data_IF_356811879851
#
_entry.id   IF_356811879851
#
_cell.length_a   1.000
_cell.length_b   1.000
_cell.length_c   1.000
_cell.angle_alpha   90.00
_cell.angle_beta   90.00
_cell.angle_gamma   90.00
#
_symmetry.space_group_name_H-M   'P 1'
#
loop_
_entity.id
_entity.type
_entity.pdbx_description
1 polymer ?
#
# COMPACT_ATOMS: atom_id res chain seq x y z
N UNK A 1 72.98 -31.80 14.64
CA UNK A 1 71.30 -31.45 15.32
C UNK A 1 71.05 -29.99 14.93
N UNK A 2 70.00 -30.56 13.56
CA UNK A 2 69.39 -29.37 12.96
C UNK A 2 68.15 -29.24 13.35
N UNK A 3 67.62 -27.97 14.34
CA UNK A 3 66.08 -27.67 14.23
C UNK A 3 65.34 -26.62 13.35
N UNK A 4 64.57 -27.76 12.15
CA UNK A 4 63.90 -27.41 11.40
C UNK A 4 62.79 -26.44 11.71
N UNK A 5 62.48 -25.51 11.55
CA UNK A 5 61.46 -24.43 11.79
C UNK A 5 60.25 -24.17 10.58
N UNK A 6 58.88 -25.21 11.34
CA UNK A 6 57.81 -25.32 10.28
C UNK A 6 57.10 -23.99 10.44
N UNK A 7 57.22 -23.43 9.25
CA UNK A 7 56.73 -21.91 9.10
C UNK A 7 54.87 -22.51 8.24
N UNK A 8 54.04 -21.95 9.40
CA UNK A 8 52.78 -22.38 9.23
C UNK A 8 52.60 -21.34 8.24
N UNK A 9 52.08 -21.15 7.21
CA UNK A 9 51.35 -20.24 6.11
C UNK A 9 49.58 -20.28 6.64
N UNK A 10 49.75 -18.91 7.33
CA UNK A 10 47.86 -18.68 7.16
C UNK A 10 47.29 -17.99 5.51
N UNK A 11 46.38 -19.16 5.27
CA UNK A 11 45.72 -18.54 3.91
C UNK A 11 44.48 -17.60 4.74
N UNK A 12 44.49 -16.30 4.22
CA UNK A 12 43.65 -15.39 4.61
C UNK A 12 42.14 -15.89 3.58
N UNK A 13 40.91 -16.13 4.10
CA UNK A 13 40.02 -16.44 2.66
C UNK A 13 39.58 -15.04 2.70
N UNK A 14 39.83 -14.39 1.77
CA UNK A 14 38.62 -13.14 1.80
C UNK A 14 36.93 -13.53 1.47
N UNK A 15 36.21 -13.62 2.33
CA UNK A 15 34.72 -13.61 1.95
C UNK A 15 34.42 -12.37 1.40
N UNK A 16 34.15 -12.96 -0.03
CA UNK A 16 33.20 -12.13 -0.48
C UNK A 16 31.96 -11.10 -0.02
N UNK A 17 32.18 -10.11 0.06
CA UNK A 17 30.66 -9.73 0.64
C UNK A 17 29.85 -9.46 -1.18
N UNK A 18 28.92 -10.72 -1.09
CA UNK A 18 28.02 -10.61 -1.92
C UNK A 18 27.36 -9.26 -1.87
N UNK A 19 27.61 -8.52 -2.48
CA UNK A 19 26.26 -7.07 -2.80
C UNK A 19 25.07 -7.41 -3.65
N UNK A 20 24.01 -7.86 -2.65
CA UNK A 20 22.51 -7.89 -2.82
C UNK A 20 22.02 -6.88 -3.87
N UNK A 21 21.83 -7.07 -5.03
CA UNK A 21 20.98 -5.83 -5.97
C UNK A 21 20.20 -5.19 -5.45
N UNK A 22 20.30 -4.09 -4.83
CA UNK A 22 19.53 -3.19 -4.24
C UNK A 22 18.73 -2.55 -5.53
N UNK A 23 17.39 -2.48 -5.42
CA UNK A 23 16.06 -1.99 -6.54
C UNK A 23 16.60 -0.48 -6.51
N UNK A 24 17.92 -0.38 -7.66
CA UNK A 24 17.87 1.27 -8.15
C UNK A 24 16.52 1.06 -9.16
N UNK A 25 15.86 1.87 -8.54
CA UNK A 25 14.66 3.13 -9.33
C UNK A 25 15.91 3.76 -9.70
N UNK A 26 15.48 3.97 -11.19
CA UNK A 26 16.57 5.06 -11.90
C UNK A 26 16.37 6.40 -11.43
N UNK A 27 17.50 7.15 -10.49
CA UNK A 27 17.02 8.34 -10.02
C UNK A 27 16.38 9.72 -11.23
N UNK A 28 16.55 9.24 -12.25
CA UNK A 28 15.56 9.82 -13.13
C UNK A 28 14.50 9.76 -13.31
N UNK A 29 14.03 8.75 -13.34
CA UNK A 29 12.56 8.70 -13.25
C UNK A 29 11.77 9.37 -11.83
N UNK A 30 12.41 9.79 -11.54
CA UNK A 30 11.81 10.44 -10.25
C UNK A 30 12.14 12.33 -10.06
N UNK A 31 13.08 12.42 -11.10
CA UNK A 31 14.21 14.07 -11.53
C UNK A 31 12.94 15.34 -11.92
N UNK A 32 12.97 16.21 -11.03
CA UNK A 32 11.87 17.48 -11.27
C UNK A 32 10.63 16.98 -10.36
N UNK A 33 10.56 15.82 -9.64
CA UNK A 33 9.03 15.77 -9.14
C UNK A 33 9.07 16.18 -7.61
N UNK A 34 7.76 17.32 -7.58
CA UNK A 34 7.15 18.33 -6.44
C UNK A 34 6.46 17.20 -6.04
N UNK A 35 6.67 17.39 -4.09
CA UNK A 35 5.38 16.47 -3.32
C UNK A 35 4.72 17.85 -3.00
N UNK A 36 3.20 17.51 -2.70
CA UNK A 36 2.10 18.79 -2.40
C UNK A 36 2.03 18.41 -0.78
N UNK A 37 1.53 19.19 -0.03
CA UNK A 37 1.05 18.61 1.37
C UNK A 37 -0.30 20.11 1.27
N UNK A 38 -1.25 19.44 2.02
CA UNK A 38 -2.34 19.99 1.95
C UNK A 38 -3.20 19.44 3.23
N UNK A 39 -3.83 20.56 3.91
CA UNK A 39 -4.63 19.99 5.25
C UNK A 39 -5.85 19.32 4.72
N UNK A 40 -5.89 18.55 5.59
CA UNK A 40 -7.58 17.32 5.82
C UNK A 40 -8.27 17.81 7.00
N UNK A 41 -7.81 17.74 8.41
CA UNK A 41 -8.67 18.73 8.96
C UNK A 41 -7.80 18.43 10.42
N UNK A 42 -8.31 19.17 11.45
CA UNK A 42 -7.29 18.97 12.89
C UNK A 42 -5.93 19.58 11.93
N UNK A 43 -4.97 18.26 12.66
CA UNK A 43 -3.69 18.82 12.35
C UNK A 43 -3.36 17.33 11.68
N UNK A 44 -3.96 16.78 10.99
CA UNK A 44 -3.81 16.10 9.92
C UNK A 44 -3.97 16.72 8.78
N UNK A 45 -2.49 15.96 8.06
CA UNK A 45 -2.48 16.50 5.98
C UNK A 45 -2.38 15.61 5.53
N UNK A 46 -2.54 15.69 4.41
CA UNK A 46 -1.95 14.68 3.47
C UNK A 46 -0.75 15.07 2.23
N UNK A 47 0.08 14.09 2.14
CA UNK A 47 1.15 14.18 0.88
C UNK A 47 0.93 13.25 -0.14
N UNK A 48 1.07 14.44 -0.96
CA UNK A 48 0.73 13.73 -2.87
C UNK A 48 2.22 14.16 -3.51
N UNK A 49 1.91 12.76 -4.22
CA UNK A 49 3.20 13.01 -5.76
C UNK A 49 2.13 13.18 -6.51
N UNK A 50 2.19 14.42 -7.94
CA UNK A 50 1.71 14.58 -9.68
C UNK A 50 2.46 13.52 -10.38
N UNK A 51 1.09 12.12 -10.70
CA UNK A 51 1.89 11.18 -11.52
C UNK A 51 1.54 10.03 -10.97
N UNK A 52 1.03 9.99 -9.62
CA UNK A 52 0.93 8.88 -8.99
C UNK A 52 1.85 8.03 -7.93
N UNK A 53 1.76 7.21 -7.06
CA UNK A 53 2.38 6.64 -6.39
C UNK A 53 1.55 6.80 -5.06
N UNK A 54 1.53 6.18 -3.79
CA UNK A 54 0.72 6.41 -2.70
C UNK A 54 0.56 7.37 -1.65
N UNK A 55 -0.05 8.18 -1.46
CA UNK A 55 -0.63 9.07 -0.66
C UNK A 55 -0.13 8.96 0.88
N UNK A 56 0.34 10.17 1.27
CA UNK A 56 0.97 9.88 2.87
C UNK A 56 0.03 10.88 3.57
N UNK A 57 -0.34 10.15 4.71
CA UNK A 57 -1.08 10.77 6.06
C UNK A 57 0.35 11.44 6.58
N UNK A 58 -0.04 12.29 7.34
CA UNK A 58 0.59 13.07 7.86
C UNK A 58 0.08 14.11 9.39
N UNK A 59 0.30 13.57 10.36
CA UNK A 59 -0.61 13.99 11.87
C UNK A 59 1.15 14.87 12.21
N UNK A 60 1.07 16.04 12.83
CA UNK A 60 1.70 16.75 13.08
C UNK A 60 1.32 17.62 14.72
N UNK A 61 2.08 17.75 15.45
CA UNK A 61 2.06 18.61 16.81
C UNK A 61 3.38 18.38 17.80
N UNK A 62 3.03 18.97 19.09
CA UNK A 62 4.63 18.38 19.66
C UNK A 62 5.24 17.14 20.31
N UNK A 63 4.45 16.20 20.43
CA UNK A 63 4.73 14.65 20.40
C UNK A 63 5.53 14.48 18.94
N UNK A 64 5.95 14.97 18.34
CA UNK A 64 6.43 15.01 16.62
C UNK A 64 4.99 14.24 15.74
N UNK A 65 5.82 14.15 14.68
CA UNK A 65 5.10 13.63 13.09
C UNK A 65 4.93 12.15 13.58
N UNK A 66 3.45 11.86 12.96
CA UNK A 66 3.17 10.25 12.71
C UNK A 66 2.98 10.54 11.19
N UNK A 67 3.67 9.72 10.17
CA UNK A 67 3.44 8.96 9.05
C UNK A 67 2.30 8.10 8.73
N UNK A 68 1.37 8.15 7.80
CA UNK A 68 0.90 6.63 6.90
C UNK A 68 1.75 6.52 5.98
N UNK A 69 2.43 5.72 5.57
CA UNK A 69 3.19 5.15 4.43
C UNK A 69 4.39 6.28 4.38
N UNK A 70 5.24 5.70 3.70
CA UNK A 70 6.46 6.76 3.21
C UNK A 70 7.29 6.93 1.93
N UNK A 71 6.27 6.38 0.62
CA UNK A 71 6.55 6.60 -0.80
C UNK A 71 7.38 5.87 -1.12
N UNK A 72 8.25 6.18 -2.34
CA UNK A 72 9.48 5.34 -3.04
C UNK A 72 10.50 6.01 -1.76
N UNK A 73 11.72 5.14 -1.98
CA UNK A 73 12.88 5.71 -1.53
C UNK A 73 13.46 7.13 -2.28
N UNK A 74 13.44 7.08 -3.22
CA UNK A 74 14.01 8.39 -3.91
C UNK A 74 13.07 9.48 -3.62
N UNK A 75 12.30 9.69 -3.17
CA UNK A 75 11.45 10.84 -2.95
C UNK A 75 11.14 11.22 -1.18
N UNK A 76 12.40 10.15 -0.38
CA UNK A 76 12.36 10.73 0.93
C UNK A 76 12.76 11.92 1.69
N UNK A 77 13.58 12.57 1.09
CA UNK A 77 13.73 13.92 1.40
C UNK A 77 13.19 14.98 0.91
N UNK A 78 12.44 14.75 0.02
CA UNK A 78 11.05 15.61 -0.76
C UNK A 78 10.07 15.90 0.26
N UNK A 79 9.47 14.22 0.85
CA UNK A 79 8.48 13.82 1.63
C UNK A 79 9.07 14.62 2.99
N UNK A 80 9.94 14.26 3.63
CA UNK A 80 10.78 15.21 4.79
C UNK A 80 11.04 17.07 4.68
N UNK A 81 11.14 17.24 3.24
CA UNK A 81 10.79 18.47 3.14
C UNK A 81 9.68 19.23 2.54
N UNK A 82 8.46 18.27 2.16
CA UNK A 82 7.20 18.89 2.06
C UNK A 82 6.40 18.57 3.78
N UNK A 83 7.08 17.95 4.62
CA UNK A 83 6.23 17.98 6.01
C UNK A 83 7.09 19.04 7.24
N UNK A 84 8.58 19.91 6.53
CA UNK A 84 8.65 20.98 7.20
C UNK A 84 8.28 21.93 6.78
N UNK A 85 7.23 22.33 5.86
CA UNK A 85 6.26 23.32 4.88
C UNK A 85 5.53 23.30 6.47
N UNK A 86 4.60 22.72 7.37
CA UNK A 86 3.81 22.76 8.00
C UNK A 86 4.28 22.57 9.84
N UNK A 87 5.54 21.96 9.86
CA UNK A 87 5.97 21.67 10.87
C UNK A 87 7.05 21.53 11.24
N UNK A 88 8.28 22.37 12.37
CA UNK A 88 9.85 22.00 12.74
C UNK A 88 9.20 20.71 13.40
N UNK A 89 9.06 19.96 13.82
CA UNK A 89 8.68 18.83 14.76
C UNK A 89 9.65 17.81 13.91
N UNK A 90 10.14 16.47 14.61
CA UNK A 90 10.74 15.62 14.00
C UNK A 90 9.59 14.34 13.45
N UNK A 91 9.83 13.86 12.30
CA UNK A 91 9.10 12.33 11.98
C UNK A 91 9.76 11.42 13.12
N UNK A 92 8.70 10.66 14.17
CA UNK A 92 8.85 10.03 14.80
C UNK A 92 8.68 8.82 14.79
N UNK A 93 7.22 8.79 14.24
CA UNK A 93 6.58 7.23 13.99
C UNK A 93 6.42 7.41 12.65
N UNK A 94 6.24 5.76 12.15
CA UNK A 94 5.56 5.70 10.64
C UNK A 94 4.79 4.26 10.80
N UNK A 95 3.05 4.45 10.12
CA UNK A 95 2.50 3.34 10.21
C UNK A 95 2.25 3.02 8.24
N UNK A 96 2.74 1.58 8.33
CA UNK A 96 2.38 1.30 6.68
C UNK A 96 1.55 0.15 6.60
N UNK A 97 0.12 0.94 5.85
CA UNK A 97 -0.84 0.50 5.64
C UNK A 97 -0.49 -1.19 4.94
N UNK A 98 0.26 -1.49 4.07
CA UNK A 98 0.64 -2.48 3.50
C UNK A 98 1.69 -2.66 2.37
N UNK A 99 2.12 -3.53 2.11
CA UNK A 99 3.88 -3.84 1.59
C UNK A 99 3.92 -3.09 0.03
N UNK A 100 3.24 -2.95 -0.65
CA UNK A 100 3.75 -2.13 -1.93
C UNK A 100 4.78 -1.16 -1.80
N UNK A 101 5.92 -0.77 -2.66
CA UNK A 101 6.78 0.17 -2.86
C UNK A 101 6.43 1.21 -2.84
N UNK A 102 5.22 1.65 -3.30
CA UNK A 102 4.94 3.35 -3.20
C UNK A 102 4.42 3.23 -2.02
N UNK A 103 4.39 2.75 -0.97
CA UNK A 103 3.97 2.92 0.32
C UNK A 103 5.25 2.38 1.45
N UNK A 104 5.87 1.57 0.99
CA UNK A 104 7.32 1.08 2.11
C UNK A 104 8.55 1.34 1.57
N UNK A 105 8.66 2.25 0.16
CA UNK A 105 9.81 2.47 -0.36
C UNK A 105 10.98 3.07 0.90
N UNK A 106 10.26 4.18 1.61
CA UNK A 106 11.12 4.95 2.10
C UNK A 106 11.31 4.59 3.21
N UNK A 107 11.02 3.54 3.81
CA UNK A 107 11.02 3.25 5.52
C UNK A 107 12.49 3.00 5.74
N UNK A 108 13.58 2.43 4.66
CA UNK A 108 14.81 2.21 5.07
C UNK A 108 15.61 3.64 5.24
N UNK A 109 15.47 5.01 4.60
CA UNK A 109 15.54 5.79 4.61
C UNK A 109 15.12 6.83 5.95
N UNK A 110 14.06 6.33 6.57
CA UNK A 110 13.12 6.97 7.50
C UNK A 110 13.46 6.50 8.64
N UNK A 111 13.78 5.06 8.40
CA UNK A 111 14.48 4.33 9.83
C UNK A 111 16.13 4.75 10.21
N UNK A 112 16.94 4.87 8.76
CA UNK A 112 17.85 5.51 8.91
C UNK A 112 17.98 7.36 9.85
N UNK A 113 17.08 8.26 9.97
CA UNK A 113 16.87 9.08 10.72
C UNK A 113 16.34 9.04 12.27
N UNK A 114 16.12 7.81 11.98
CA UNK A 114 15.42 7.46 13.45
C UNK A 114 13.97 7.17 13.89
N UNK A 115 13.07 7.00 12.67
CA UNK A 115 11.99 6.71 12.77
C UNK A 115 11.55 5.49 13.12
N UNK A 116 10.45 5.01 14.04
CA UNK A 116 9.92 3.60 14.59
C UNK A 116 9.12 3.53 13.37
N UNK A 117 8.94 2.27 13.15
CA UNK A 117 8.09 1.82 12.07
C UNK A 117 7.14 0.91 12.52
N UNK A 118 5.31 0.87 12.27
CA UNK A 118 4.62 0.31 12.67
C UNK A 118 4.03 -0.74 11.50
N UNK A 119 3.88 -1.62 11.09
CA UNK A 119 3.01 -2.62 10.49
C UNK A 119 2.39 -3.93 10.98
N UNK A 120 0.56 -4.05 10.35
CA UNK A 120 0.44 -5.46 10.52
C UNK A 120 1.58 -6.68 10.37
N UNK A 121 1.55 -7.26 11.14
CA UNK A 121 2.28 -9.02 11.25
C UNK A 121 2.56 -9.49 10.09
N UNK A 122 1.33 -9.21 9.16
CA UNK A 122 1.27 -10.18 7.39
C UNK A 122 2.00 -8.99 6.77
N UNK A 123 1.81 -7.77 6.87
CA UNK A 123 2.79 -6.54 6.12
C UNK A 123 4.11 -6.94 6.33
N UNK A 124 4.48 -7.18 7.67
CA UNK A 124 5.86 -7.52 8.04
C UNK A 124 6.73 -8.59 7.56
N UNK A 125 5.55 -9.74 7.67
CA UNK A 125 6.06 -11.13 7.09
C UNK A 125 6.35 -10.96 5.72
N UNK A 126 5.61 -9.95 4.69
CA UNK A 126 6.06 -9.77 3.12
C UNK A 126 7.65 -8.56 3.03
N UNK A 127 8.20 -8.85 3.85
CA UNK A 127 9.17 -7.77 3.82
C UNK A 127 10.28 -8.77 3.74
N UNK A 128 10.03 -9.95 4.33
CA UNK A 128 11.12 -11.33 4.18
C UNK A 128 11.00 -12.23 3.19
N UNK A 129 10.44 -11.95 2.21
CA UNK A 129 9.78 -13.11 0.74
C UNK A 129 9.84 -12.19 -0.56
N UNK A 130 11.00 -12.68 -1.59
CA UNK A 130 10.78 -12.06 -2.74
C UNK A 130 9.21 -12.14 -3.59
N UNK A 131 8.91 -11.16 -4.29
CA UNK A 131 7.28 -10.84 -4.66
C UNK A 131 6.76 -10.93 -5.59
N UNK A 132 5.73 -11.20 -6.34
CA UNK A 132 5.55 -10.36 -7.59
C UNK A 132 5.16 -9.02 -7.37
N UNK A 133 5.06 -8.16 -8.21
CA UNK A 133 5.33 -6.94 -7.88
C UNK A 133 3.54 -6.48 -8.58
N UNK A 134 2.79 -7.08 -9.25
CA UNK A 134 2.08 -6.80 -9.55
C UNK A 134 0.88 -8.38 -9.53
N UNK A 135 0.16 -8.15 -9.40
CA UNK A 135 -1.10 -8.99 -9.14
C UNK A 135 -1.65 -9.51 -10.54
N UNK A 136 -0.90 -9.45 -11.73
CA UNK A 136 -0.68 -10.13 -13.14
C UNK A 136 0.47 -11.13 -13.18
N UNK A 137 0.12 -12.29 -13.96
CA UNK A 137 1.10 -13.87 -14.04
C UNK A 137 1.95 -12.80 -14.93
N UNK A 138 3.81 -13.59 -14.85
CA UNK A 138 4.63 -12.92 -15.31
C UNK A 138 5.23 -11.78 -14.94
N UNK A 139 4.32 -10.62 -14.03
CA UNK A 139 5.35 -9.41 -12.92
C UNK A 139 6.68 -9.62 -12.74
N UNK A 140 7.06 -8.06 -12.24
CA UNK A 140 8.52 -8.19 -12.41
C UNK A 140 8.74 -8.70 -10.55
N UNK A 141 9.81 -9.38 -10.25
CA UNK A 141 9.68 -9.68 -8.97
C UNK A 141 10.30 -8.65 -7.70
N UNK A 142 10.10 -8.35 -6.79
CA UNK A 142 10.57 -7.41 -6.31
C UNK A 142 11.50 -8.42 -4.90
N UNK A 143 13.00 -7.84 -5.03
CA UNK A 143 13.33 -8.78 -3.88
C UNK A 143 13.18 -8.14 -2.20
N UNK A 144 13.81 -9.25 -1.59
CA UNK A 144 13.35 -9.09 0.25
C UNK A 144 13.53 -7.33 0.57
N UNK A 145 13.37 -6.65 1.29
CA UNK A 145 13.08 -5.47 1.47
C UNK A 145 14.61 -5.54 2.70
N UNK A 146 15.29 -4.76 2.27
CA UNK A 146 16.67 -4.55 3.46
C UNK A 146 16.34 -4.96 5.06
N UNK A 147 17.30 -5.09 6.02
CA UNK A 147 16.33 -5.01 7.71
C UNK A 147 15.89 -4.09 8.17
N UNK A 148 16.86 -2.67 7.20
CA UNK A 148 16.16 -1.55 8.34
C UNK A 148 15.16 -0.94 7.67
N UNK A 149 14.59 -1.35 6.53
CA UNK A 149 13.47 -1.12 6.03
C UNK A 149 12.00 -1.81 6.84
N UNK A 150 12.28 -2.87 7.98
CA UNK A 150 11.21 -3.56 7.84
C UNK A 150 11.12 -3.19 9.71
N UNK A 151 9.12 -3.42 9.65
CA UNK A 151 8.38 -2.42 10.58
C UNK A 151 9.02 -3.30 12.24
N UNK A 152 9.81 -2.04 13.07
CA UNK A 152 10.00 -3.02 13.77
C UNK A 152 9.34 -3.54 15.19
N UNK A 153 7.71 -2.81 15.29
CA UNK A 153 6.71 -2.84 16.18
C UNK A 153 5.68 -3.43 15.69
N UNK A 154 5.28 -4.15 15.82
CA UNK A 154 3.90 -5.39 15.03
C UNK A 154 2.34 -5.36 15.58
N UNK A 155 1.61 -5.23 15.71
CA UNK A 155 -0.30 -5.76 15.71
C UNK A 155 -0.47 -6.27 14.98
N UNK A 156 -1.46 -7.12 15.52
CA UNK A 156 -1.88 -8.33 14.69
C UNK A 156 -3.37 -7.94 14.71
N UNK A 157 -4.17 -7.33 15.16
CA UNK A 157 -5.49 -6.70 15.34
C UNK A 157 -5.61 -5.50 15.43
N UNK A 158 -5.24 -4.42 16.38
CA UNK A 158 -5.02 -3.02 16.38
C UNK A 158 -4.38 -2.84 17.52
N UNK A 159 -4.09 -1.35 17.33
CA UNK A 159 -2.93 -0.39 17.90
C UNK A 159 -3.06 0.92 17.88
N UNK A 160 -3.53 1.67 19.15
CA UNK A 160 -3.35 3.08 19.80
C UNK A 160 -2.15 3.35 19.54
N UNK A 161 -2.40 5.03 19.52
CA UNK A 161 -1.25 5.92 19.81
C UNK A 161 -1.72 7.04 20.56
N UNK A 162 -1.60 7.79 21.83
CA UNK A 162 -1.77 9.08 22.18
C UNK A 162 -0.88 10.00 21.89
N UNK A 163 -0.44 10.48 20.86
CA UNK A 163 -0.15 11.99 20.81
C UNK A 163 -0.87 12.87 19.71
N UNK A 164 -0.52 14.19 19.99
CA UNK A 164 -0.70 15.36 19.36
C UNK A 164 -1.90 15.71 20.18
N UNK A 165 -2.75 15.11 20.93
CA UNK A 165 -3.69 15.63 21.62
C UNK A 165 -4.92 14.75 21.13
N UNK A 166 -4.80 13.44 20.24
CA UNK A 166 -5.55 12.73 19.76
C UNK A 166 -5.32 10.92 20.21
N UNK A 167 -6.04 10.24 19.65
CA UNK A 167 -5.75 8.80 19.15
C UNK A 167 -5.92 8.42 18.22
N UNK A 168 -5.11 8.35 17.50
CA UNK A 168 -4.67 7.74 16.15
C UNK A 168 -5.11 5.55 16.12
N UNK A 169 -5.91 5.17 16.02
CA UNK A 169 -6.09 4.18 15.56
C UNK A 169 -5.42 3.30 14.13
N UNK A 170 -4.59 2.27 14.59
CA UNK A 170 -3.87 1.32 13.35
C UNK A 170 -4.62 0.24 13.55
N UNK A 171 -5.88 -0.38 12.69
CA UNK A 171 -6.39 -2.08 12.37
C UNK A 171 -6.48 -2.29 11.22
N UNK A 172 -6.09 -3.28 11.31
CA UNK A 172 -6.30 -4.61 10.08
C UNK A 172 -7.11 -4.88 9.50
N UNK A 173 -7.84 -4.17 8.48
CA UNK A 173 -8.64 -4.27 7.60
C UNK A 173 -9.14 -6.12 6.87
N UNK A 174 -9.84 -6.48 6.60
CA UNK A 174 -10.26 -7.75 5.59
C UNK A 174 -9.36 -8.04 4.68
N UNK A 175 -8.62 -8.65 4.19
CA UNK A 175 -7.81 -9.18 3.47
C UNK A 175 -8.80 -8.99 1.58
N UNK A 176 -7.94 -7.62 1.31
CA UNK A 176 -8.38 -7.20 0.56
C UNK A 176 -7.52 -6.45 -0.41
N UNK A 177 -7.06 -5.44 -0.73
CA UNK A 177 -5.63 -5.32 -1.47
C UNK A 177 -4.49 -6.48 -1.15
N UNK A 178 -4.07 -6.17 0.09
CA UNK A 178 -3.08 -7.21 0.67
C UNK A 178 -3.98 -8.15 1.64
N UNK A 179 -3.21 -8.83 2.11
CA UNK A 179 -3.61 -9.76 3.27
C UNK A 179 -3.37 -8.69 4.82
N UNK A 180 -2.46 -7.60 4.20
CA UNK A 180 -2.16 -6.80 5.79
C UNK A 180 -2.38 -5.40 5.55
N UNK A 181 -3.44 -5.40 4.88
CA UNK A 181 -3.89 -3.86 4.76
C UNK A 181 -4.18 -3.63 6.08
N UNK A 182 -4.02 -2.07 6.96
CA UNK A 182 -4.38 -1.41 7.93
C UNK A 182 -5.15 -0.27 7.37
N UNK A 183 -5.96 0.08 7.96
CA UNK A 183 -6.87 0.97 8.35
C UNK A 183 -5.84 2.04 8.96
N UNK A 184 -6.11 3.45 8.94
CA UNK A 184 -5.36 4.29 10.38
C UNK A 184 -6.41 5.65 10.36
N UNK A 185 -7.23 5.52 11.51
CA UNK A 185 -8.20 6.26 12.27
C UNK A 185 -7.36 7.77 12.86
N UNK A 186 -7.54 8.68 12.90
CA UNK A 186 -7.08 9.64 13.36
C UNK A 186 -8.93 10.65 14.55
N UNK A 187 -8.73 10.18 15.65
CA UNK A 187 -10.34 9.67 16.23
C UNK A 187 -10.85 11.40 16.10
N UNK A 188 -10.38 12.57 17.03
CA UNK A 188 -10.59 14.03 16.89
C UNK A 188 -10.37 14.91 15.91
N UNK A 189 -9.55 14.35 14.55
CA UNK A 189 -9.51 14.96 13.51
C UNK A 189 -10.89 14.27 12.18
N UNK A 190 -11.43 13.34 12.71
CA UNK A 190 -12.29 12.55 11.93
C UNK A 190 -11.48 12.22 11.01
N UNK A 191 -10.50 11.65 10.73
CA UNK A 191 -10.09 11.58 9.25
C UNK A 191 -9.37 10.28 9.54
N UNK A 192 -9.70 9.57 7.99
CA UNK A 192 -9.45 7.63 7.92
C UNK A 192 -8.82 7.93 6.91
N UNK A 193 -7.66 7.29 6.47
CA UNK A 193 -6.64 6.91 5.93
C UNK A 193 -6.98 4.68 6.14
N UNK A 194 -7.36 5.12 4.56
CA UNK A 194 -7.67 3.45 3.91
C UNK A 194 -6.77 2.99 3.43
N UNK A 195 -5.17 3.70 2.83
CA UNK A 195 -4.61 2.73 2.10
C UNK A 195 -4.94 2.47 0.41
N UNK A 196 -4.53 1.54 -0.29
CA UNK A 196 -4.89 1.12 -1.40
C UNK A 196 -6.24 0.02 -1.75
N UNK A 197 -6.89 -0.16 -0.10
CA UNK A 197 -8.17 -0.78 0.04
C UNK A 197 -9.16 0.53 -0.68
N UNK A 198 -8.72 1.66 -0.61
CA UNK A 198 -9.93 2.70 -1.78
C UNK A 198 -8.92 3.76 -2.81
N UNK A 199 -9.05 3.75 -3.75
CA UNK A 199 -8.73 4.48 -4.73
C UNK A 199 -9.44 5.16 -5.39
N UNK A 200 -9.12 6.46 -5.95
CA UNK A 200 -10.17 7.06 -6.62
C UNK A 200 -9.69 7.11 -8.08
N UNK A 201 -8.50 6.92 -8.65
CA UNK A 201 -8.08 6.67 -9.79
C UNK A 201 -8.31 5.38 -10.64
N UNK A 202 -8.83 4.29 -10.32
CA UNK A 202 -9.15 2.76 -10.31
C UNK A 202 -10.00 1.87 -9.78
N UNK A 203 -10.42 0.80 -10.74
CA UNK A 203 -10.97 -0.29 -10.06
C UNK A 203 -10.08 -1.10 -8.96
N UNK A 204 -10.48 -1.38 -7.81
CA UNK A 204 -9.83 -2.40 -6.99
C UNK A 204 -8.94 -3.20 -7.61
N UNK A 205 -7.20 -2.43 -7.30
CA UNK A 205 -6.58 -3.18 -7.43
C UNK A 205 -6.31 -4.25 -6.50
N UNK A 206 -6.79 -5.62 -7.04
CA UNK A 206 -6.53 -6.80 -5.82
C UNK A 206 -5.16 -7.74 -6.07
N UNK A 207 -4.12 -7.52 -5.22
CA UNK A 207 -2.93 -8.20 -5.09
C UNK A 207 -3.17 -9.56 -4.58
N UNK A 208 -3.87 -10.47 -5.28
CA UNK A 208 -3.76 -12.17 -4.72
C UNK A 208 -2.40 -12.80 -4.54
N UNK A 209 -1.66 -12.21 -5.08
CA UNK A 209 0.16 -13.17 -4.63
C UNK A 209 -0.08 -12.31 -3.05
N UNK A 210 -0.23 -11.31 -2.71
CA UNK A 210 0.07 -10.67 -1.88
C UNK A 210 -1.36 -10.98 -0.48
N UNK A 211 -2.08 -12.01 -1.02
CA UNK A 211 -3.48 -12.36 -0.34
C UNK A 211 -4.52 -11.72 -0.15
N UNK A 212 -4.76 -10.32 -1.06
CA UNK A 212 -5.79 -9.73 -1.74
C UNK A 212 -7.15 -10.72 -2.09
N UNK A 213 -8.43 -10.26 -1.93
CA UNK A 213 -9.61 -10.91 -1.93
C UNK A 213 -10.58 -10.27 -2.86
N UNK A 214 -11.67 -10.56 -4.02
CA UNK A 214 -12.33 -9.75 -4.01
C UNK A 214 -13.14 -9.49 -2.80
N UNK A 215 -13.77 -10.80 -2.23
CA UNK A 215 -14.86 -11.14 -0.99
C UNK A 215 -14.32 -9.98 -0.01
N UNK A 216 -13.06 -9.99 0.18
CA UNK A 216 -12.08 -8.76 1.47
C UNK A 216 -12.66 -8.07 0.75
N UNK A 217 -11.97 -7.39 -0.43
CA UNK A 217 -12.49 -5.93 -0.72
C UNK A 217 -13.34 -5.37 -0.34
N UNK A 218 -14.59 -5.88 -0.43
CA UNK A 218 -16.35 -5.14 0.08
C UNK A 218 -16.04 -5.66 1.30
N UNK A 219 -15.91 -6.28 2.16
CA UNK A 219 -15.72 -6.46 3.32
C UNK A 219 -15.35 -4.97 4.37
N UNK A 220 -13.65 -4.61 3.72
CA UNK A 220 -13.21 -3.83 3.78
C UNK A 220 -13.62 -2.38 3.43
N UNK A 221 -14.44 -2.45 2.29
CA UNK A 221 -14.97 -0.78 2.46
C UNK A 221 -16.69 -1.26 2.90
N UNK A 222 -17.11 -1.74 3.26
CA UNK A 222 -18.50 -1.73 4.36
C UNK A 222 -17.75 -1.49 5.65
N UNK A 223 -16.67 -1.93 5.53
CA UNK A 223 -16.09 -1.51 7.28
C UNK A 223 -15.70 0.04 7.13
N UNK A 224 -15.24 0.09 6.37
CA UNK A 224 -14.74 1.63 6.48
C UNK A 224 -16.06 2.89 6.03
N UNK A 225 -17.29 2.00 5.44
CA UNK A 225 -18.28 2.93 5.38
C UNK A 225 -19.29 3.30 6.81
N UNK A 226 -18.73 1.62 7.77
CA UNK A 226 -19.04 1.67 9.34
C UNK A 226 -18.78 2.56 10.06
N UNK A 227 -17.27 2.98 9.94
CA UNK A 227 -16.40 3.97 10.30
C UNK A 227 -16.54 5.23 10.49
N UNK A 228 -16.62 5.84 8.94
CA UNK A 228 -16.81 7.38 8.32
C UNK A 228 -18.43 7.25 8.98
N UNK A 229 -18.36 8.66 9.64
CA UNK A 229 -19.54 9.41 9.88
C UNK A 229 -20.22 10.19 8.39
N UNK A 230 -21.11 10.92 8.69
CA UNK A 230 -21.13 12.26 7.52
C UNK A 230 -19.99 13.08 7.20
N UNK A 231 -19.38 13.35 8.36
CA UNK A 231 -18.56 14.54 8.06
C UNK A 231 -17.06 13.91 8.04
N UNK A 232 -16.50 12.46 8.02
CA UNK A 232 -15.88 11.73 8.26
C UNK A 232 -14.56 11.73 6.83
N UNK A 233 -13.58 12.53 6.96
CA UNK A 233 -12.47 12.72 5.78
C UNK A 233 -11.21 11.38 5.31
N UNK A 234 -11.60 11.12 4.27
CA UNK A 234 -10.77 10.08 3.82
C UNK A 234 -9.69 10.06 2.95
N UNK A 235 -8.47 9.64 3.49
CA UNK A 235 -7.61 9.76 2.36
C UNK A 235 -7.69 8.35 1.77
N UNK A 236 -7.73 8.59 0.40
CA UNK A 236 -7.62 7.02 -0.55
C UNK A 236 -5.96 6.86 -0.21
N UNK A 237 -5.67 5.66 -0.83
CA UNK A 237 -4.15 5.38 -1.24
C UNK A 237 -3.72 6.06 -2.49
N UNK A 238 -4.45 6.06 -3.09
CA UNK A 238 -3.98 6.93 -4.68
C UNK A 238 -5.14 8.05 -5.48
N UNK A 239 -4.86 8.85 -6.05
CA UNK A 239 -5.99 10.08 -6.05
C UNK A 239 -5.82 11.24 -5.59
N UNK A 240 -5.98 12.08 -6.13
CA UNK A 240 -5.79 13.66 -5.71
C UNK A 240 -6.59 14.18 -4.77
N UNK A 241 -7.51 13.42 -4.47
CA UNK A 241 -9.03 13.98 -3.59
C UNK A 241 -8.93 13.17 -2.43
N UNK A 242 -9.12 14.50 -1.60
CA UNK A 242 -9.83 13.48 0.00
C UNK A 242 -11.41 13.45 -0.41
N UNK A 243 -11.92 12.34 0.34
CA UNK A 243 -12.96 12.32 -0.28
C UNK A 243 -14.08 12.19 1.14
N UNK A 244 -15.39 11.85 0.97
CA UNK A 244 -16.49 11.31 2.17
C UNK A 244 -16.95 10.20 2.16
N UNK A 245 -17.62 9.40 3.15
CA UNK A 245 -18.30 8.22 3.06
C UNK A 245 -19.07 8.07 2.01
N UNK A 246 -19.62 8.99 1.01
CA UNK A 246 -20.55 8.98 -0.10
C UNK A 246 -19.65 8.21 -1.22
N UNK A 247 -18.60 8.43 -1.05
CA UNK A 247 -17.69 8.26 -2.41
C UNK A 247 -17.35 6.02 -2.18
N UNK A 248 -16.94 6.03 -1.19
CA UNK A 248 -16.80 4.76 -0.24
C UNK A 248 -18.12 3.61 -0.79
N UNK A 249 -19.22 4.48 -0.53
CA UNK A 249 -20.65 3.70 -1.10
C UNK A 249 -20.94 3.63 -2.55
N UNK A 250 -20.44 4.77 -3.34
CA UNK A 250 -20.24 4.68 -4.81
C UNK A 250 -19.57 3.51 -5.21
N UNK A 251 -18.07 3.29 -4.51
CA UNK A 251 -17.18 2.41 -4.95
C UNK A 251 -17.81 0.93 -4.74
N UNK A 252 -18.05 0.91 -3.78
CA UNK A 252 -18.87 -0.48 -2.84
C UNK A 252 -19.96 -0.82 -3.82
N UNK A 253 -20.74 0.08 -4.42
CA UNK A 253 -21.89 -0.33 -5.21
C UNK A 253 -21.52 -0.39 -6.91
N UNK A 254 -20.38 0.05 -7.23
CA UNK A 254 -19.75 -0.64 -8.68
C UNK A 254 -19.04 -2.14 -8.08
N UNK A 255 -18.64 -1.94 -7.01
CA UNK A 255 -17.93 -3.37 -7.51
C UNK A 255 -19.44 -4.50 -7.31
N UNK A 256 -20.37 -4.05 -6.20
CA UNK A 256 -21.53 -5.48 -6.14
C UNK A 256 -21.89 -5.40 -7.52
N UNK A 257 -22.54 -4.37 -8.33
CA UNK A 257 -22.75 -4.33 -9.56
C UNK A 257 -21.97 -5.25 -10.68
N UNK A 258 -20.91 -4.73 -11.05
CA UNK A 258 -20.22 -5.80 -11.17
C UNK A 258 -19.71 -7.49 -11.20
N UNK A 259 -19.86 -7.59 -10.06
CA UNK A 259 -19.69 -8.68 -9.27
C UNK A 259 -21.19 -9.42 -9.60
N UNK A 260 -22.58 -8.96 -9.19
CA UNK A 260 -23.69 -9.26 -9.85
C UNK A 260 -23.71 -9.54 -11.04
N UNK A 261 -23.45 -8.88 -12.29
CA UNK A 261 -23.25 -9.25 -13.56
C UNK A 261 -22.15 -10.16 -14.25
N UNK A 262 -21.04 -10.38 -13.41
CA UNK A 262 -20.31 -11.60 -13.71
C UNK A 262 -20.53 -12.84 -13.17
N UNK A 263 -21.33 -12.75 -12.18
CA UNK A 263 -22.24 -14.07 -11.27
C UNK A 263 -23.28 -15.01 -12.40
N UNK A 264 -24.10 -13.55 -12.43
CA UNK A 264 -24.86 -13.48 -13.38
C UNK A 264 -24.96 -14.49 -15.41
N UNK A 265 -23.87 -14.22 -15.63
CA UNK A 265 -23.21 -14.88 -16.88
C UNK A 265 -22.28 -16.22 -16.60
N UNK A 266 -21.80 -16.52 -15.43
CA UNK A 266 -21.05 -17.64 -14.79
C UNK A 266 -22.48 -18.48 -14.55
N UNK A 267 -23.44 -18.38 -14.22
CA UNK A 267 -24.40 -19.35 -14.04
C UNK A 267 -25.04 -19.90 -15.51
N UNK A 268 -24.93 -18.51 -16.27
CA UNK A 268 -25.70 -19.02 -17.87
C UNK A 268 -24.32 -20.28 -18.48
N UNK A 269 -23.21 -20.44 -17.73
CA UNK A 269 -22.26 -21.35 -18.21
C UNK A 269 -21.18 -20.14 -19.17
N UNK A 270 -21.06 -19.05 -18.92
CA UNK A 270 -20.18 -18.09 -19.63
C UNK A 270 -18.86 -18.27 -19.39
N UNK A 271 -17.62 -18.59 -20.08
CA UNK A 271 -16.29 -18.13 -20.22
C UNK A 271 -15.87 -16.95 -19.74
N UNK A 272 -14.98 -16.98 -19.48
CA UNK A 272 -14.18 -15.20 -19.20
C UNK A 272 -14.04 -14.60 -20.41
N UNK A 273 -13.69 -14.64 -21.83
CA UNK A 273 -13.78 -14.04 -23.23
C UNK A 273 -14.79 -13.93 -23.23
N UNK A 274 -16.15 -14.30 -22.88
CA UNK A 274 -17.44 -14.15 -22.99
C UNK A 274 -18.05 -13.00 -22.57
N UNK A 275 -17.38 -12.92 -21.07
CA UNK A 275 -17.76 -12.09 -20.19
C UNK A 275 -16.98 -10.87 -20.06
N UNK A 276 -15.60 -10.94 -20.57
CA UNK A 276 -14.63 -9.73 -20.94
C UNK A 276 -15.36 -8.82 -22.55
N UNK A 277 -16.05 -9.77 -23.47
CA UNK A 277 -16.59 -9.34 -24.05
C UNK A 277 -17.80 -8.84 -24.22
N UNK A 278 -18.87 -8.84 -23.03
CA UNK A 278 -20.35 -8.13 -22.40
C UNK A 278 -19.30 -6.97 -22.19
N UNK A 279 -18.54 -6.64 -21.41
CA UNK A 279 -17.84 -5.39 -20.89
C UNK A 279 -18.75 -5.00 -19.52
N UNK A 280 -19.06 -5.50 -18.69
CA UNK A 280 -19.34 -5.55 -17.13
C UNK A 280 -19.09 -4.51 -16.78
N UNK A 281 -18.29 -3.62 -16.45
CA UNK A 281 -17.66 -2.50 -16.39
C UNK A 281 -17.55 -1.13 -17.27
N UNK A 282 -18.46 -1.73 -17.98
CA UNK A 282 -18.82 -0.17 -19.42
C UNK A 282 -19.09 0.79 -18.87
N UNK A 283 -20.23 0.62 -17.85
CA UNK A 283 -21.25 1.71 -17.02
C UNK A 283 -20.18 2.57 -16.28
N UNK A 284 -18.79 2.27 -15.80
CA UNK A 284 -18.00 3.18 -14.75
C UNK A 284 -16.28 3.10 -15.76
N UNK A 285 -16.70 2.98 -16.62
CA UNK A 285 -15.16 3.12 -16.91
C UNK A 285 -14.02 4.66 -17.51
N UNK A 286 -15.39 5.22 -17.39
CA UNK A 286 -15.16 6.51 -17.81
C UNK A 286 -14.75 7.22 -16.31
N UNK A 287 -15.02 6.24 -15.05
CA UNK A 287 -14.32 6.71 -13.96
C UNK A 287 -13.29 6.09 -13.33
N UNK A 288 -13.08 4.73 -13.67
CA UNK A 288 -12.46 4.28 -12.89
C UNK A 288 -11.21 3.21 -13.95
N UNK A 289 -10.85 4.04 -14.84
CA UNK A 289 -9.90 3.87 -15.77
C UNK A 289 -8.34 4.82 -15.49
N UNK A 290 -8.11 5.68 -14.88
CA UNK A 290 -7.12 7.07 -14.47
C UNK A 290 -5.70 6.07 -14.66
N UNK A 291 -5.74 4.70 -14.10
CA UNK A 291 -4.57 4.33 -13.67
C UNK A 291 -4.04 3.79 -15.03
N UNK A 292 -3.32 3.81 -15.75
CA UNK A 292 -2.63 3.24 -16.85
C UNK A 292 -1.86 1.82 -16.72
N UNK A 293 -1.70 1.69 -15.31
CA UNK A 293 -1.18 0.00 -15.05
C UNK A 293 -2.76 -0.95 -14.69
N UNK A 294 -3.93 -0.55 -14.69
CA UNK A 294 -4.27 -1.24 -13.98
C UNK A 294 -6.05 -1.12 -14.61
N UNK A 295 -6.90 -1.88 -14.91
CA UNK A 295 -8.26 -1.86 -15.75
C UNK A 295 -9.09 -2.92 -15.42
N UNK A 296 -9.73 -2.73 -16.56
CA UNK A 296 -11.07 -3.95 -16.75
C UNK A 296 -10.20 -5.59 -17.07
N UNK A 297 -9.62 -5.54 -18.03
CA UNK A 297 -8.63 -6.06 -18.48
C UNK A 297 -8.17 -7.17 -16.95
N UNK A 298 -7.64 -6.54 -16.00
CA UNK A 298 -7.71 -7.01 -14.82
C UNK A 298 -8.51 -7.16 -13.29
N UNK A 299 -9.01 -6.63 -13.77
CA UNK A 299 -10.40 -7.01 -12.64
C UNK A 299 -11.22 -7.57 -12.96
N UNK A 300 -11.81 -7.93 -13.91
CA UNK A 300 -12.87 -8.68 -14.53
C UNK A 300 -12.42 -10.18 -14.63
N UNK A 301 -10.97 -10.59 -14.97
CA UNK A 301 -10.56 -11.47 -14.53
C UNK A 301 -11.06 -12.39 -12.88
N UNK A 302 -10.36 -11.36 -12.14
CA UNK A 302 -10.13 -11.35 -10.59
C UNK A 302 -11.65 -11.76 -10.00
N UNK A 303 -12.58 -11.08 -10.63
CA UNK A 303 -13.89 -11.61 -10.40
C UNK A 303 -14.53 -12.58 -10.66
N UNK A 304 -14.17 -12.71 -11.69
CA UNK A 304 -14.39 -13.99 -12.66
C UNK A 304 -14.28 -15.38 -11.63
N UNK A 305 -12.92 -15.58 -11.48
CA UNK A 305 -12.55 -16.38 -10.98
C UNK A 305 -13.05 -17.16 -9.10
N UNK A 306 -13.00 -15.76 -8.56
CA UNK A 306 -12.94 -15.75 -7.40
C UNK A 306 -15.16 -16.35 -7.17
N UNK A 307 -15.71 -15.77 -7.61
CA UNK A 307 -16.70 -16.21 -8.04
C UNK A 307 -17.32 -17.70 -8.79
N UNK A 308 -16.08 -18.62 -8.89
CA UNK A 308 -16.29 -20.07 -9.50
C UNK A 308 -15.93 -20.08 -10.75
N UNK A 309 -16.29 -18.97 -11.58
CA UNK A 309 -15.69 -19.31 -12.83
C UNK A 309 -15.04 -20.42 -13.69
N UNK A 310 -15.02 -21.01 -14.41
CA UNK A 310 -13.91 -21.96 -15.11
C UNK A 310 -12.82 -21.76 -14.99
N UNK A 311 -11.43 -22.73 -14.83
CA UNK A 311 -9.80 -22.21 -14.67
C UNK A 311 -9.33 -21.88 -13.52
N UNK A 312 -8.24 -21.46 -13.84
CA UNK A 312 -7.56 -20.67 -12.35
C UNK A 312 -7.23 -19.16 -12.93
N UNK A 313 -7.28 -18.39 -11.68
CA UNK A 313 -5.95 -17.32 -12.29
C UNK A 313 -4.86 -17.24 -11.90
N UNK A 314 -4.19 -18.48 -11.57
CA UNK A 314 -2.49 -18.53 -11.63
C UNK A 314 -2.21 -18.89 -12.82
N UNK A 315 -2.96 -19.52 -13.98
CA UNK A 315 -2.58 -19.82 -14.90
C UNK A 315 -2.64 -18.89 -15.82
N UNK A 316 -2.09 -17.65 -16.10
CA UNK A 316 -2.21 -16.67 -16.56
C UNK A 316 -0.86 -15.57 -16.74
#
# INVERSE_FOLDING_TARGET
MSKLRKILLFTVTTLGLSATPSLSYSQGSFAGVELSITPVAGNVYMVQRPGGGGNIGVQVGPDGVLLVDSLFAPLTDRLVAAVKQVTDEEIRFLVNTHIHIDHVGGNENLADMGVLIFAHDNTRLRFFEERSRFPRAGGSYAPQQPAAARPLITFNDTMSFHLNGEEVRAFLAPPAHTDGDSFVYFAESDVLHLGDVYRTTSYPIIDIYNGGTLRGTIAAIDQAIDLAGPDTKVIPGHGLEVVGRDELVKFRDMILDIQGQVLSMIRQGKKLDEVMAAQPTAAYDAQWTDDPGWGPVDFVPIVYYELGGSGRLADR
#
